data_IF_445783341827
#
_entry.id   IF_445783341827
#
_cell.length_a   1.000
_cell.length_b   1.000
_cell.length_c   1.000
_cell.angle_alpha   90.00
_cell.angle_beta   90.00
_cell.angle_gamma   90.00
#
_symmetry.space_group_name_H-M   'P 1'
#
loop_
_entity.id
_entity.type
_entity.pdbx_description
1 polymer ?
#
# COMPACT_ATOMS: atom_id res chain seq x y z
N UNK A 1 16.23 -8.92 -1.69
CA UNK A 1 15.27 -8.87 -0.48
C UNK A 1 15.38 -7.08 -0.96
N UNK A 2 13.60 -6.28 -0.63
CA UNK A 2 13.32 -5.42 -0.74
C UNK A 2 13.24 -4.68 0.85
N UNK A 3 13.66 -3.61 1.31
CA UNK A 3 13.55 -3.41 2.86
C UNK A 3 12.72 -2.09 2.60
N UNK A 4 12.12 -1.72 4.31
CA UNK A 4 11.24 -0.76 4.33
C UNK A 4 11.91 0.76 3.48
N UNK A 5 11.63 2.00 2.86
CA UNK A 5 11.72 2.93 3.33
C UNK A 5 11.33 4.30 3.76
N UNK A 6 11.69 5.17 4.06
CA UNK A 6 11.46 6.27 4.99
C UNK A 6 11.71 6.46 6.29
N UNK A 7 10.88 7.07 7.79
CA UNK A 7 10.55 7.11 8.70
C UNK A 7 9.79 6.84 9.85
N UNK A 8 9.67 6.62 10.97
CA UNK A 8 8.30 6.24 12.06
C UNK A 8 7.57 7.49 11.68
N UNK A 9 6.11 7.92 11.90
CA UNK A 9 5.42 9.26 12.50
C UNK A 9 5.08 9.74 10.75
N UNK A 10 5.62 9.02 9.98
CA UNK A 10 5.11 9.88 8.30
C UNK A 10 3.89 10.65 8.45
N UNK A 11 3.26 11.30 7.37
CA UNK A 11 2.22 11.53 6.82
C UNK A 11 1.57 10.28 6.22
N UNK A 12 2.40 9.24 5.48
CA UNK A 12 1.49 8.54 4.89
C UNK A 12 2.38 7.31 4.56
N UNK A 13 2.02 5.99 5.16
CA UNK A 13 2.74 4.79 5.13
C UNK A 13 2.02 4.13 3.73
N UNK A 14 2.83 3.89 2.69
CA UNK A 14 2.01 3.06 1.65
C UNK A 14 2.50 1.85 1.29
N UNK A 15 1.47 0.76 1.76
CA UNK A 15 1.45 -0.65 1.88
C UNK A 15 1.48 -1.49 0.53
N UNK A 16 2.42 -2.20 0.09
CA UNK A 16 1.57 -3.38 -0.46
C UNK A 16 2.41 -4.54 0.21
N UNK A 17 1.77 -5.98 -0.64
CA UNK A 17 1.89 -7.30 -0.06
C UNK A 17 3.32 -7.71 -0.57
N UNK A 18 3.86 -7.50 -1.51
CA UNK A 18 5.01 -7.51 -1.65
C UNK A 18 5.84 -7.23 -2.97
N UNK A 19 7.02 -7.07 -2.89
CA UNK A 19 7.48 -6.07 -4.20
C UNK A 19 7.40 -7.03 -5.74
N UNK A 20 7.00 -6.00 -6.69
CA UNK A 20 7.56 -6.53 -7.94
C UNK A 20 8.37 -6.80 -8.87
N UNK A 21 8.34 -7.15 -9.80
CA UNK A 21 9.88 -8.48 -10.35
C UNK A 21 10.29 -7.50 -10.41
N UNK A 22 10.49 -6.29 -10.51
CA UNK A 22 11.59 -4.95 -11.13
C UNK A 22 11.96 -4.56 -9.50
N UNK A 23 10.96 -4.18 -8.59
CA UNK A 23 11.45 -4.02 -7.47
C UNK A 23 12.84 -5.37 -6.84
N UNK A 24 11.92 -6.37 -7.31
CA UNK A 24 13.00 -7.23 -6.29
C UNK A 24 14.58 -7.11 -7.12
N UNK A 25 14.94 -7.08 -8.37
CA UNK A 25 15.90 -6.84 -9.33
C UNK A 25 16.55 -5.10 -8.84
N UNK A 26 15.86 -4.43 -8.71
CA UNK A 26 16.56 -2.51 -8.18
C UNK A 26 16.76 -2.91 -6.69
N UNK A 27 16.13 -4.02 -6.03
CA UNK A 27 16.38 -3.80 -4.33
C UNK A 27 15.41 -2.58 -3.70
N UNK A 28 14.42 -1.89 -4.24
CA UNK A 28 14.11 -1.10 -3.85
C UNK A 28 12.73 -0.77 -4.62
N UNK A 29 11.43 -0.62 -3.65
CA UNK A 29 10.15 -0.37 -4.18
C UNK A 29 9.70 0.55 -4.82
N UNK A 30 8.59 0.28 -5.75
CA UNK A 30 8.57 1.09 -7.01
C UNK A 30 9.56 1.76 -7.80
N UNK A 31 10.63 1.10 -8.68
CA UNK A 31 11.42 1.61 -9.53
C UNK A 31 11.30 1.68 -10.67
N UNK A 32 10.23 -0.41 -10.85
CA UNK A 32 9.80 0.07 -12.44
C UNK A 32 8.80 1.12 -12.88
N UNK A 33 8.08 0.81 -14.17
CA UNK A 33 7.56 1.65 -14.84
C UNK A 33 6.03 2.59 -14.06
N UNK A 34 5.99 1.83 -12.52
CA UNK A 34 5.24 2.17 -11.79
C UNK A 34 5.39 3.63 -10.70
N UNK A 35 6.80 3.58 -10.71
CA UNK A 35 7.17 4.43 -9.73
C UNK A 35 6.66 5.55 -9.97
N UNK A 36 7.16 6.31 -11.14
CA UNK A 36 6.69 7.88 -11.96
C UNK A 36 5.06 7.76 -11.58
N UNK A 37 4.07 6.71 -11.55
CA UNK A 37 2.86 6.61 -11.61
C UNK A 37 2.48 6.90 -9.87
N UNK A 38 3.28 6.65 -9.30
CA UNK A 38 3.19 6.90 -7.42
C UNK A 38 3.50 7.85 -7.09
N UNK A 39 4.63 8.41 -8.04
CA UNK A 39 5.35 9.24 -7.46
C UNK A 39 4.05 10.78 -7.87
N UNK A 40 3.87 10.68 -8.81
CA UNK A 40 2.24 11.29 -9.67
C UNK A 40 1.19 11.48 -8.47
N UNK A 41 0.72 10.40 -8.23
CA UNK A 41 0.17 10.29 -7.03
C UNK A 41 -0.14 10.67 -6.00
N UNK A 42 1.27 10.11 -5.35
CA UNK A 42 1.60 11.22 -3.48
C UNK A 42 1.82 12.94 -4.49
N UNK A 43 1.79 13.28 -5.36
CA UNK A 43 2.34 14.41 -5.65
C UNK A 43 1.09 15.40 -5.68
N UNK A 44 -0.49 14.44 -5.86
CA UNK A 44 -1.24 15.17 -6.28
C UNK A 44 -2.11 14.95 -4.91
N UNK A 45 -1.70 14.34 -3.99
CA UNK A 45 -2.15 14.61 -2.73
C UNK A 45 -0.92 15.52 -1.33
N UNK A 46 -0.08 15.74 -2.34
CA UNK A 46 0.65 17.04 -1.42
C UNK A 46 1.42 16.31 -0.70
N UNK A 47 2.34 15.34 -1.46
CA UNK A 47 3.40 14.66 -0.84
C UNK A 47 4.64 14.29 -1.51
N UNK A 48 5.53 13.85 -1.33
CA UNK A 48 6.41 13.46 -2.21
C UNK A 48 7.05 12.25 -1.47
N UNK A 49 7.93 11.16 -2.16
CA UNK A 49 8.34 9.72 -1.20
C UNK A 49 9.09 10.15 0.12
N UNK A 50 9.72 11.08 -0.04
CA UNK A 50 10.42 11.51 1.23
C UNK A 50 9.80 11.53 2.63
N UNK A 51 8.36 11.77 2.36
CA UNK A 51 7.30 12.53 3.21
C UNK A 51 6.58 10.97 4.15
N UNK A 52 6.66 10.23 3.03
CA UNK A 52 6.05 8.84 3.21
C UNK A 52 7.18 7.58 3.93
N UNK A 53 6.21 6.63 4.64
CA UNK A 53 6.71 5.47 4.55
C UNK A 53 6.58 3.83 3.48
N UNK A 54 7.36 3.72 2.57
CA UNK A 54 6.90 2.96 2.04
C UNK A 54 7.65 1.56 2.03
N UNK A 55 6.21 0.52 2.09
CA UNK A 55 6.84 -0.85 2.71
C UNK A 55 6.37 -2.02 2.07
N UNK A 56 6.54 -3.59 1.90
CA UNK A 56 5.72 -4.37 1.55
C UNK A 56 5.81 -5.53 2.98
N UNK A 57 5.06 -6.12 3.21
CA UNK A 57 4.90 -6.74 4.16
C UNK A 57 5.68 -7.59 3.82
N UNK A 58 5.87 -8.71 2.70
CA UNK A 58 6.88 -9.78 2.31
C UNK A 58 7.99 -8.90 1.86
N UNK A 59 9.44 -9.25 2.28
CA UNK A 59 10.18 -8.81 1.41
C UNK A 59 10.88 -9.43 0.25
N UNK A 60 10.26 -10.45 0.11
CA UNK A 60 10.77 -11.09 -1.49
C UNK A 60 9.23 -11.34 -2.07
N UNK A 61 9.24 -11.51 -3.21
CA UNK A 61 8.02 -11.57 -4.44
C UNK A 61 7.49 -13.53 -3.83
N UNK A 62 6.46 -14.09 -3.68
CA UNK A 62 6.32 -15.45 -3.21
C UNK A 62 6.24 -15.40 -4.77
N UNK A 63 6.54 -17.06 -5.27
CA UNK A 63 6.17 -17.80 -5.94
C UNK A 63 5.17 -17.40 -6.69
N UNK A 64 4.98 -16.79 -7.86
CA UNK A 64 4.08 -17.01 -8.87
C UNK A 64 3.22 -15.97 -8.06
N UNK A 65 3.34 -15.05 -6.97
CA UNK A 65 3.04 -13.35 -6.59
C UNK A 65 1.71 -14.54 -5.95
N UNK A 66 1.67 -15.31 -5.33
CA UNK A 66 0.47 -15.91 -4.28
C UNK A 66 1.19 -16.33 -2.93
N UNK A 67 0.15 -16.54 -2.35
CA UNK A 67 0.66 -16.64 -1.09
C UNK A 67 -0.59 -17.72 -0.35
N UNK A 68 -0.69 -18.84 0.08
CA UNK A 68 -1.30 -19.91 1.01
C UNK A 68 -2.00 -19.48 1.90
N UNK A 69 -3.03 -20.07 2.47
CA UNK A 69 -3.38 -19.69 4.05
C UNK A 69 -2.50 -19.43 5.43
N UNK A 70 -1.79 -19.99 5.34
CA UNK A 70 -0.81 -20.05 6.81
C UNK A 70 -0.43 -18.76 6.08
N UNK A 71 0.14 -18.76 5.10
CA UNK A 71 1.39 -17.30 4.63
C UNK A 71 0.69 -15.84 4.42
N UNK A 72 -0.84 -16.11 4.56
CA UNK A 72 -1.58 -15.22 4.35
C UNK A 72 -1.73 -14.83 6.17
N UNK A 73 -1.68 -15.72 7.23
CA UNK A 73 -1.95 -15.02 8.49
C UNK A 73 -1.02 -14.67 8.81
N UNK A 74 -0.01 -15.19 8.89
CA UNK A 74 1.76 -14.69 8.98
C UNK A 74 1.98 -13.23 8.44
N UNK A 75 1.48 -13.03 7.48
CA UNK A 75 1.47 -11.43 6.56
C UNK A 75 0.42 -10.69 7.50
N UNK A 76 -1.10 -11.33 7.67
CA UNK A 76 -1.57 -10.12 8.55
C UNK A 76 -0.81 -10.09 9.71
N UNK A 77 -0.35 -10.59 10.45
CA UNK A 77 0.55 -10.59 12.12
C UNK A 77 1.07 -9.33 11.85
N UNK A 78 2.01 -9.74 10.49
CA UNK A 78 2.87 -8.65 10.53
C UNK A 78 2.78 -7.57 10.05
N UNK A 79 1.41 -7.37 9.31
CA UNK A 79 0.47 -6.34 9.17
C UNK A 79 0.51 -5.14 10.12
N UNK A 80 -0.47 -5.84 11.02
CA UNK A 80 -0.99 -4.74 12.60
C UNK A 80 0.55 -4.84 13.11
N UNK A 81 1.54 -5.48 13.09
CA UNK A 81 2.69 -4.95 14.11
C UNK A 81 3.35 -3.98 13.41
N UNK A 82 3.46 -4.06 11.85
CA UNK A 82 4.42 -3.21 11.28
C UNK A 82 3.63 -1.89 11.07
N UNK A 83 2.69 -1.71 10.83
CA UNK A 83 1.57 -0.31 11.07
C UNK A 83 2.01 0.16 12.57
N UNK A 84 1.66 -0.46 13.72
CA UNK A 84 2.43 -0.09 14.91
C UNK A 84 3.39 0.87 14.98
N UNK A 85 4.39 -0.19 14.45
CA UNK A 85 5.99 0.56 14.71
C UNK A 85 6.07 1.49 13.72
N UNK A 86 5.55 1.75 12.39
CA UNK A 86 5.28 2.93 11.71
C UNK A 86 5.07 4.29 12.17
N UNK A 87 3.76 3.86 12.92
CA UNK A 87 3.11 5.00 13.18
C UNK A 87 2.77 6.52 12.53
N UNK A 88 1.98 5.53 11.23
CA UNK A 88 1.71 6.56 10.56
C UNK A 88 0.38 7.70 10.52
N UNK A 89 0.40 8.46 9.95
CA UNK A 89 -0.88 9.31 10.29
C UNK A 89 -2.21 8.89 9.37
N UNK A 90 -2.07 8.10 8.06
CA UNK A 90 -2.74 7.62 7.42
C UNK A 90 -1.69 6.38 6.57
N UNK A 91 -2.94 5.30 6.40
CA UNK A 91 -2.45 4.58 5.19
C UNK A 91 -2.86 4.45 3.92
N UNK A 92 -2.25 4.10 2.94
CA UNK A 92 -2.33 3.70 1.62
C UNK A 92 -2.19 2.39 1.27
N UNK A 93 -3.22 1.35 1.10
CA UNK A 93 -3.43 0.22 0.78
C UNK A 93 -3.24 -0.39 -0.80
N UNK A 94 -1.95 -0.50 -0.86
CA UNK A 94 -1.71 -1.13 -2.66
C UNK A 94 -1.89 -2.08 -2.71
N UNK A 95 -2.94 -2.16 -4.03
CA UNK A 95 -2.84 -3.85 -4.77
C UNK A 95 -3.90 -4.34 -4.00
N UNK A 96 -5.01 -5.64 -5.00
CA UNK A 96 -5.74 -6.11 -4.17
C UNK A 96 -5.24 -7.46 -3.49
N UNK A 97 -3.90 -7.71 -3.56
CA UNK A 97 -3.55 -8.49 -2.21
C UNK A 97 -3.51 -8.23 -0.95
N UNK A 98 -3.36 -7.18 -0.82
CA UNK A 98 -2.51 -6.19 -0.04
C UNK A 98 -4.23 -5.95 0.90
N UNK A 99 -5.37 -5.48 -0.03
CA UNK A 99 -6.48 -5.06 0.79
C UNK A 99 -7.04 -6.36 1.19
N UNK A 100 -7.01 -8.12 0.30
CA UNK A 100 -7.32 -8.76 1.02
C UNK A 100 -6.52 -9.52 2.30
N UNK A 101 -5.66 -9.39 2.69
CA UNK A 101 -4.55 -9.60 3.54
C UNK A 101 -5.00 -8.64 4.66
N UNK A 102 -5.62 -7.31 4.36
CA UNK A 102 -6.08 -6.37 5.92
C UNK A 102 -7.43 -6.34 6.11
N UNK A 103 -8.11 -6.87 4.99
CA UNK A 103 -9.88 -6.61 5.48
C UNK A 103 -10.52 -7.88 4.83
N UNK A 104 -9.76 -9.08 4.44
CA UNK A 104 -10.55 -10.51 3.96
C UNK A 104 -11.64 -9.82 2.65
N UNK A 105 -11.62 -8.50 1.66
CA UNK A 105 -12.74 -8.07 0.95
C UNK A 105 -12.14 -7.38 0.03
N UNK A 106 -12.11 -7.86 -1.08
CA UNK A 106 -12.24 -7.73 -2.19
C UNK A 106 -12.46 -5.90 -2.81
N UNK A 107 -11.22 -5.57 -3.57
CA UNK A 107 -11.42 -3.99 -4.20
C UNK A 107 -12.47 -3.40 -4.42
N UNK A 108 -13.43 -3.84 -5.06
CA UNK A 108 -14.48 -3.78 -5.55
C UNK A 108 -15.95 -3.24 -4.16
N UNK A 109 -15.45 -4.04 -2.78
CA UNK A 109 -16.43 -3.27 -2.43
C UNK A 109 -15.95 -2.04 -1.01
N UNK A 110 -14.65 -1.83 -1.57
CA UNK A 110 -14.00 -0.72 -0.81
C UNK A 110 -13.63 0.59 -0.92
N UNK A 111 -13.64 0.31 -2.98
CA UNK A 111 -13.33 1.28 -3.41
C UNK A 111 -14.71 2.89 -3.19
N UNK A 112 -13.48 4.28 -2.84
CA UNK A 112 -13.89 5.41 -2.56
C UNK A 112 -14.73 5.18 -0.85
N UNK A 113 -14.03 4.45 -0.20
CA UNK A 113 -14.43 4.17 1.56
C UNK A 113 -13.40 4.40 1.62
N UNK A 114 -13.24 5.18 2.97
CA UNK A 114 -12.16 5.21 3.81
C UNK A 114 -12.73 3.87 4.92
N UNK A 115 -11.37 3.18 5.35
CA UNK A 115 -11.13 2.17 6.08
C UNK A 115 -10.82 2.44 7.55
N UNK A 116 -10.89 1.87 8.50
CA UNK A 116 -10.53 2.23 9.85
C UNK A 116 -9.33 0.42 10.05
N UNK A 117 -8.03 0.65 9.85
CA UNK A 117 -7.72 -0.51 10.33
C UNK A 117 -6.85 -0.73 11.70
N UNK A 118 -7.34 -1.54 12.06
CA UNK A 118 -7.00 -2.04 13.51
C UNK A 118 -5.95 -2.51 13.66
N UNK A 119 -4.90 -1.83 13.96
CA UNK A 119 -3.18 -2.61 14.37
C UNK A 119 -3.08 -3.17 16.02
N UNK A 120 -1.66 -3.24 16.14
CA UNK A 120 -1.42 -3.60 17.34
C UNK A 120 -1.03 -2.31 18.33
N UNK A 121 -1.33 -0.82 17.65
CA UNK A 121 -1.23 -0.04 18.57
C UNK A 121 -2.42 1.25 18.87
N UNK A 122 -3.73 0.52 17.79
CA UNK A 122 -4.67 1.23 18.07
C UNK A 122 -5.29 1.14 16.50
N UNK A 123 -5.81 2.42 16.34
CA UNK A 123 -6.32 2.11 14.31
C UNK A 123 -5.92 3.19 13.88
N UNK A 124 -6.22 2.95 12.50
CA UNK A 124 -5.41 4.44 11.53
C UNK A 124 -6.74 4.11 10.30
N UNK A 125 -6.84 5.58 10.12
CA UNK A 125 -7.44 5.61 8.25
C UNK A 125 -6.70 5.30 7.27
N UNK A 126 -7.08 4.49 6.16
CA UNK A 126 -6.39 3.93 5.48
C UNK A 126 -7.69 4.04 4.10
N UNK A 127 -6.96 3.94 2.43
CA UNK A 127 -8.03 3.60 1.51
C UNK A 127 -6.92 2.43 1.02
N UNK A 128 -7.53 2.26 0.28
CA UNK A 128 -7.40 1.12 -1.01
C UNK A 128 -7.19 1.44 -2.04
N UNK A 129 -6.23 1.23 -3.36
CA UNK A 129 -5.96 1.71 -4.50
C UNK A 129 -5.94 0.56 -5.53
N UNK A 130 -6.15 -0.26 -6.60
CA UNK A 130 -5.40 -1.01 -7.58
C UNK A 130 -4.04 -0.66 -7.39
N UNK A 131 -2.67 -1.46 -7.72
CA UNK A 131 -1.54 -1.08 -7.28
C UNK A 131 -1.28 -0.77 -8.75
N UNK A 132 -0.11 0.49 -8.50
CA UNK A 132 0.00 1.54 -9.85
C UNK A 132 0.96 0.70 -11.12
N UNK A 133 1.00 -0.70 -11.01
CA UNK A 133 1.55 -1.41 -12.38
C UNK A 133 0.18 -1.72 -12.90
N UNK A 134 -0.95 -2.19 -12.12
CA UNK A 134 -2.19 -2.49 -12.53
C UNK A 134 -2.71 -1.15 -13.12
N UNK A 135 -3.05 0.20 -12.27
CA UNK A 135 -3.33 1.06 -13.13
C UNK A 135 -2.22 1.53 -14.42
N UNK A 136 -1.64 1.23 -14.76
CA UNK A 136 -0.45 1.43 -16.03
C UNK A 136 -1.58 0.64 -16.94
N UNK A 137 -1.50 -0.50 -16.47
CA UNK A 137 -2.33 -1.51 -17.35
C UNK A 137 -3.47 -1.48 -17.84
N UNK A 138 -4.36 -0.63 -17.00
CA UNK A 138 -5.39 -0.73 -17.08
C UNK A 138 -6.37 0.89 -16.83
N UNK A 139 -5.78 1.72 -17.78
CA UNK A 139 -5.63 3.25 -17.51
C UNK A 139 -7.26 3.31 -16.72
N UNK A 140 -8.42 2.84 -17.66
CA UNK A 140 -9.71 3.05 -17.08
C UNK A 140 -9.84 2.81 -15.76
N UNK A 141 -9.45 2.68 -14.97
CA UNK A 141 -9.30 2.25 -13.44
C UNK A 141 -8.68 3.30 -12.24
N UNK A 142 -8.11 4.59 -13.26
CA UNK A 142 -7.26 5.78 -12.97
C UNK A 142 -8.15 6.15 -12.11
N UNK A 143 -9.63 6.42 -12.72
CA UNK A 143 -10.13 7.34 -11.85
C UNK A 143 -10.89 7.29 -10.63
N UNK A 144 -11.52 5.77 -10.49
CA UNK A 144 -11.68 5.09 -9.47
C UNK A 144 -10.73 5.19 -8.18
N UNK A 145 -9.39 4.79 -8.46
CA UNK A 145 -7.96 4.94 -7.28
C UNK A 145 -8.20 7.16 -7.14
N UNK A 146 -8.60 7.81 -8.05
CA UNK A 146 -8.47 9.33 -7.88
C UNK A 146 -9.21 9.43 -6.81
N UNK A 147 -10.36 8.97 -7.28
CA UNK A 147 -11.73 9.36 -6.22
C UNK A 147 -11.44 8.60 -4.89
N UNK A 148 -10.87 6.84 -4.79
CA UNK A 148 -10.43 6.97 -3.25
C UNK A 148 -9.33 8.11 -2.61
N UNK A 149 -8.47 8.22 -3.10
CA UNK A 149 -6.98 9.17 -2.69
C UNK A 149 -7.85 10.36 -2.28
N UNK A 150 -8.60 10.91 -3.12
CA UNK A 150 -9.49 12.55 -2.75
C UNK A 150 -9.45 12.01 -0.82
N UNK A 151 -10.06 11.02 -0.20
CA UNK A 151 -10.41 10.78 0.91
C UNK A 151 -9.25 11.12 1.79
N UNK A 152 -8.20 10.65 1.25
CA UNK A 152 -7.21 11.27 2.20
C UNK A 152 -6.30 12.74 2.75
N UNK A 153 -6.85 13.19 1.74
CA UNK A 153 -7.06 15.18 1.55
C UNK A 153 -8.16 15.54 2.77
N UNK A 154 -9.24 14.93 3.06
CA UNK A 154 -10.13 15.14 3.85
C UNK A 154 -9.15 15.81 5.05
N UNK A 155 -9.80 16.41 5.82
CA UNK A 155 -9.03 16.62 7.14
C UNK A 155 -7.71 17.66 6.87
N UNK A 156 -7.31 17.88 6.14
CA UNK A 156 -5.66 18.65 6.45
C UNK A 156 -6.52 20.08 6.05
#
# INVERSE_FOLDING_TARGET
RVLPQGTQDSALMVLAAWPEVDDQRDGTLFTGPAGPLLDAILRAIGLKRDDCYIASLAVTRPAGGRCDESDAAELDRLLRHHVALARPQRLLLVGSDMLRLATGRPLADVRGKLLDLNHDGGKVEAVAIAHPAMLLARPAHKAAAWDSLKLLNRGR
#
